data_IF_458469950046
#
_entry.id   IF_458469950046
#
_cell.length_a   1.000
_cell.length_b   1.000
_cell.length_c   1.000
_cell.angle_alpha   90.00
_cell.angle_beta   90.00
_cell.angle_gamma   90.00
#
_symmetry.space_group_name_H-M   'P 1'
#
loop_
_entity.id
_entity.type
_entity.pdbx_description
1 polymer ?
#
# COMPACT_ATOMS: atom_id res chain seq x y z
N UNK A 1 -36.01 -54.12 49.20
CA UNK A 1 -34.41 -54.39 49.34
C UNK A 1 -33.81 -52.82 49.06
N UNK A 2 -33.16 -52.34 50.21
CA UNK A 2 -31.27 -52.63 50.46
C UNK A 2 -31.06 -51.77 49.17
N UNK A 3 -30.11 -50.57 50.03
CA UNK A 3 -29.37 -50.16 50.80
C UNK A 3 -28.95 -48.72 50.93
N UNK A 4 -28.94 -47.70 51.06
CA UNK A 4 -28.34 -46.20 51.24
C UNK A 4 -26.83 -46.50 51.63
N UNK A 5 -25.79 -46.02 51.22
CA UNK A 5 -24.76 -45.24 52.09
C UNK A 5 -24.03 -43.40 51.39
N UNK A 6 -24.35 -43.56 52.53
CA UNK A 6 -23.74 -42.07 52.17
C UNK A 6 -22.35 -41.93 52.95
N UNK A 7 -21.42 -41.46 52.75
CA UNK A 7 -20.19 -40.82 53.46
C UNK A 7 -19.01 -40.06 52.41
N UNK A 8 -18.08 -39.48 52.51
CA UNK A 8 -18.28 -38.57 53.94
C UNK A 8 -17.12 -37.28 53.44
N UNK A 9 -16.78 -36.42 53.85
CA UNK A 9 -15.70 -35.55 53.19
C UNK A 9 -14.82 -35.65 54.57
N UNK A 10 -13.21 -35.05 54.40
CA UNK A 10 -13.42 -33.87 55.04
C UNK A 10 -11.73 -32.95 54.36
N UNK A 11 -12.20 -31.89 54.36
CA UNK A 11 -11.19 -30.74 54.54
C UNK A 11 -9.94 -30.66 54.49
N UNK A 12 -9.24 -29.40 53.45
CA UNK A 12 -8.19 -28.61 53.79
C UNK A 12 -6.98 -29.16 54.11
N UNK A 13 -5.77 -28.85 53.46
CA UNK A 13 -4.33 -28.01 53.99
C UNK A 13 -4.00 -27.13 52.73
N UNK A 14 -3.79 -25.60 53.08
CA UNK A 14 -3.53 -24.93 52.32
C UNK A 14 -1.70 -24.61 51.74
N UNK A 15 -1.61 -23.59 50.70
CA UNK A 15 -0.61 -23.11 50.87
C UNK A 15 0.86 -23.33 49.87
N UNK A 16 0.96 -22.91 48.33
CA UNK A 16 2.02 -22.14 48.19
C UNK A 16 1.90 -21.07 47.20
N UNK A 17 2.15 -19.88 47.20
CA UNK A 17 1.94 -18.42 46.58
C UNK A 17 3.37 -18.92 45.36
N UNK A 18 3.03 -18.85 43.87
CA UNK A 18 4.75 -18.21 43.79
C UNK A 18 3.87 -17.15 42.35
N UNK A 19 3.74 -16.06 42.60
CA UNK A 19 3.73 -15.00 41.83
C UNK A 19 4.97 -15.23 40.72
N UNK A 20 4.34 -15.69 39.25
CA UNK A 20 5.22 -14.91 38.68
C UNK A 20 5.30 -13.58 37.66
N UNK A 21 5.55 -12.19 38.13
CA UNK A 21 5.71 -11.33 37.48
C UNK A 21 6.34 -11.48 36.29
N UNK A 22 5.77 -11.80 35.12
CA UNK A 22 6.87 -11.70 33.70
C UNK A 22 7.36 -10.19 33.60
N UNK A 23 8.06 -10.10 34.67
CA UNK A 23 8.95 -8.43 34.45
C UNK A 23 9.27 -8.15 33.00
N UNK A 24 8.73 -7.90 31.94
CA UNK A 24 9.36 -7.84 30.45
C UNK A 24 9.41 -5.71 30.68
N UNK A 25 9.82 -5.45 31.43
CA UNK A 25 10.62 -3.96 31.59
C UNK A 25 12.43 -4.74 31.92
N UNK A 26 13.13 -4.91 31.24
CA UNK A 26 14.68 -4.22 31.16
C UNK A 26 15.02 -4.07 29.64
N UNK A 27 14.87 -2.54 29.05
CA UNK A 27 16.13 -1.67 28.94
C UNK A 27 17.15 -2.22 28.09
N UNK A 28 16.62 -1.69 26.66
CA UNK A 28 17.74 -1.43 26.37
C UNK A 28 17.41 -0.30 25.77
N UNK A 29 18.38 0.78 26.53
CA UNK A 29 18.10 2.62 26.40
C UNK A 29 19.08 2.39 25.00
N UNK A 30 18.35 3.14 24.02
CA UNK A 30 18.65 3.42 22.68
C UNK A 30 18.19 4.93 22.31
N UNK A 31 18.96 6.27 22.46
CA UNK A 31 17.70 7.29 22.99
C UNK A 31 17.21 7.74 21.83
N UNK A 32 16.27 8.72 22.31
CA UNK A 32 15.30 9.66 21.42
C UNK A 32 14.57 9.09 19.64
N UNK A 33 13.25 8.60 19.75
CA UNK A 33 12.63 9.89 18.56
C UNK A 33 10.89 9.32 18.83
N UNK A 34 10.74 9.58 20.18
CA UNK A 34 9.31 10.35 20.60
C UNK A 34 8.86 11.33 19.71
N UNK A 35 9.02 12.06 18.72
CA UNK A 35 8.23 13.01 18.28
C UNK A 35 8.41 12.67 16.69
N UNK A 36 8.42 11.91 15.96
CA UNK A 36 8.15 11.35 14.89
C UNK A 36 7.51 10.10 14.25
N UNK A 37 7.55 9.13 15.51
CA UNK A 37 6.55 8.17 15.53
C UNK A 37 5.25 8.23 15.58
N UNK A 38 4.64 9.44 16.41
CA UNK A 38 3.26 9.81 16.46
C UNK A 38 2.87 10.58 15.40
N UNK A 39 3.47 10.95 15.00
CA UNK A 39 3.12 11.94 13.52
C UNK A 39 2.77 11.07 12.42
N UNK A 40 3.70 10.08 11.85
CA UNK A 40 3.52 9.00 11.22
C UNK A 40 2.27 8.31 11.29
N UNK A 41 2.02 7.99 12.18
CA UNK A 41 1.00 7.51 13.27
C UNK A 41 -0.22 8.01 12.49
N UNK A 42 -0.22 9.17 13.07
CA UNK A 42 -1.57 10.25 12.73
C UNK A 42 -2.12 10.17 11.56
N UNK A 43 -0.81 10.70 10.56
CA UNK A 43 -1.54 10.59 9.03
C UNK A 43 -1.61 9.72 8.56
N UNK A 44 -0.63 8.67 8.16
CA UNK A 44 -1.18 7.06 8.18
C UNK A 44 -2.60 6.62 8.27
N UNK A 45 -2.81 6.77 9.85
CA UNK A 45 -4.17 6.27 10.00
C UNK A 45 -5.73 6.42 9.48
N UNK A 46 -5.60 7.98 8.81
CA UNK A 46 -6.60 8.24 7.81
C UNK A 46 -6.49 7.67 6.62
N UNK A 47 -5.95 6.86 5.96
CA UNK A 47 -5.58 6.70 4.48
C UNK A 47 -5.15 4.43 4.63
N UNK A 48 -5.25 4.12 6.20
CA UNK A 48 -4.91 2.99 5.86
C UNK A 48 -6.07 2.12 6.28
N UNK A 49 -6.54 1.00 5.08
CA UNK A 49 -7.20 -0.18 5.88
C UNK A 49 -7.13 -1.43 6.65
N UNK A 50 -7.95 -1.56 7.45
CA UNK A 50 -7.72 -3.10 8.17
C UNK A 50 -7.60 -3.48 7.07
N UNK A 51 -6.79 -5.11 7.04
CA UNK A 51 -6.82 -6.31 6.68
C UNK A 51 -8.44 -6.95 6.24
N UNK A 52 -8.95 -7.01 7.17
CA UNK A 52 -10.58 -7.66 7.14
C UNK A 52 -11.15 -6.23 5.61
N UNK A 53 -11.15 -5.14 6.00
CA UNK A 53 -11.74 -4.17 4.62
C UNK A 53 -11.10 -4.09 3.47
N UNK A 54 -10.16 -4.48 3.09
CA UNK A 54 -8.91 -5.09 2.37
C UNK A 54 -9.47 -6.03 1.40
N UNK A 55 -9.84 -7.38 1.95
CA UNK A 55 -10.52 -8.37 1.81
C UNK A 55 -11.73 -8.55 1.04
N UNK A 56 -12.47 -7.44 2.15
CA UNK A 56 -13.76 -7.60 1.52
C UNK A 56 -14.06 -6.72 0.04
N UNK A 57 -13.08 -5.78 -0.15
CA UNK A 57 -13.05 -4.61 -1.24
C UNK A 57 -12.36 -5.77 -2.22
N UNK A 58 -11.40 -6.73 -1.65
CA UNK A 58 -10.94 -7.70 -2.80
C UNK A 58 -12.54 -8.66 -3.52
N UNK A 59 -13.06 -9.37 -2.11
CA UNK A 59 -14.18 -9.89 -2.41
C UNK A 59 -14.97 -9.44 -3.79
N UNK A 60 -15.68 -8.04 -3.36
CA UNK A 60 -16.50 -7.46 -4.04
C UNK A 60 -15.79 -7.07 -5.96
N UNK A 61 -14.96 -6.97 -5.94
CA UNK A 61 -14.23 -6.43 -7.03
C UNK A 61 -14.31 -7.94 -8.34
N UNK A 62 -13.68 -8.83 -7.32
CA UNK A 62 -13.20 -10.69 -7.71
C UNK A 62 -14.60 -10.75 -8.50
N UNK A 63 -15.84 -10.81 -7.44
CA UNK A 63 -17.32 -11.02 -7.82
C UNK A 63 -17.79 -10.55 -8.64
N UNK A 64 -17.89 -9.41 -9.36
CA UNK A 64 -18.87 -8.19 -9.80
C UNK A 64 -17.28 -7.94 -11.06
N UNK A 65 -16.78 -7.06 -10.78
CA UNK A 65 -15.91 -6.46 -11.88
C UNK A 65 -14.78 -7.14 -12.97
N UNK A 66 -14.33 -7.54 -12.23
CA UNK A 66 -13.10 -8.89 -12.41
C UNK A 66 -13.39 -9.99 -13.54
N UNK A 67 -14.70 -10.52 -12.81
CA UNK A 67 -15.45 -11.69 -13.98
C UNK A 67 -15.86 -10.97 -14.89
N UNK A 68 -16.41 -9.69 -14.80
CA UNK A 68 -16.98 -9.46 -16.46
C UNK A 68 -16.04 -8.78 -17.44
N UNK A 69 -14.74 -8.50 -16.56
CA UNK A 69 -14.21 -8.37 -17.66
C UNK A 69 -13.17 -8.78 -18.26
N UNK A 70 -13.09 -9.92 -17.93
CA UNK A 70 -12.50 -11.55 -18.34
C UNK A 70 -13.76 -11.94 -18.95
N UNK A 71 -14.86 -12.21 -19.79
CA UNK A 71 -15.90 -12.79 -20.40
C UNK A 71 -15.42 -12.65 -21.41
N UNK A 72 -15.19 -14.15 -22.37
CA UNK A 72 -14.24 -14.46 -23.51
C UNK A 72 -13.14 -14.19 -23.75
N UNK A 73 -12.30 -13.68 -22.78
CA UNK A 73 -10.92 -13.55 -22.99
C UNK A 73 -10.56 -14.91 -22.69
N UNK A 74 -9.37 -15.39 -23.65
CA UNK A 74 -8.50 -16.43 -23.13
C UNK A 74 -7.57 -16.51 -22.24
N UNK A 75 -7.23 -15.48 -21.39
CA UNK A 75 -6.54 -15.54 -20.12
C UNK A 75 -7.15 -14.04 -19.22
N UNK A 76 -7.28 -14.43 -18.32
CA UNK A 76 -7.73 -13.40 -17.37
C UNK A 76 -6.79 -12.04 -17.42
N UNK A 77 -6.68 -10.96 -17.36
CA UNK A 77 -6.44 -9.61 -17.26
C UNK A 77 -5.84 -9.57 -16.19
N UNK A 78 -4.67 -8.67 -15.48
CA UNK A 78 -3.99 -8.54 -14.30
C UNK A 78 -5.37 -7.75 -13.10
N UNK A 79 -5.03 -8.68 -11.86
CA UNK A 79 -6.05 -8.16 -10.82
C UNK A 79 -5.12 -7.77 -9.94
N UNK A 80 -3.52 -7.96 -9.51
CA UNK A 80 -2.84 -7.49 -8.60
C UNK A 80 -1.18 -7.31 -9.46
N UNK A 81 -0.72 -6.32 -9.03
CA UNK A 81 0.90 -6.17 -9.29
C UNK A 81 1.83 -5.91 -7.97
N UNK A 82 2.63 -6.84 -7.75
CA UNK A 82 3.72 -6.50 -7.10
C UNK A 82 4.97 -5.67 -7.35
N UNK A 83 5.22 -4.44 -6.37
CA UNK A 83 6.40 -3.93 -6.34
C UNK A 83 7.43 -4.35 -5.37
N UNK A 84 8.29 -4.19 -5.47
CA UNK A 84 9.53 -4.78 -4.25
C UNK A 84 9.62 -3.30 -3.63
N UNK A 85 9.27 -3.22 -2.50
CA UNK A 85 9.40 -2.25 -0.86
C UNK A 85 10.61 -0.82 -1.38
N UNK A 86 11.64 -1.59 -1.55
CA UNK A 86 12.85 -0.95 -1.69
C UNK A 86 13.28 -0.15 -3.03
N UNK A 87 12.57 -0.66 -4.23
CA UNK A 87 12.20 0.04 -5.23
C UNK A 87 11.15 0.97 -5.36
N UNK A 88 10.51 0.52 -4.89
CA UNK A 88 9.40 1.46 -4.56
C UNK A 88 9.71 2.95 -3.66
N UNK A 89 10.71 2.56 -2.74
CA UNK A 89 10.96 3.69 -2.21
C UNK A 89 12.38 4.59 -2.39
N UNK A 90 12.84 4.13 -3.49
CA UNK A 90 13.98 4.46 -4.27
C UNK A 90 13.50 5.22 -5.27
N UNK A 91 12.41 4.84 -6.36
CA UNK A 91 11.37 5.55 -6.69
C UNK A 91 10.15 7.26 -6.29
N UNK A 92 9.96 6.99 -5.20
CA UNK A 92 9.64 8.05 -4.17
C UNK A 92 10.77 8.78 -4.08
N UNK A 93 11.85 8.56 -3.49
CA UNK A 93 13.07 9.58 -3.19
C UNK A 93 13.73 10.41 -4.64
N UNK A 94 13.37 9.44 -6.31
CA UNK A 94 13.53 10.23 -7.22
C UNK A 94 12.90 10.77 -8.05
N UNK A 95 11.44 10.37 -7.10
CA UNK A 95 10.43 11.65 -8.11
C UNK A 95 10.83 13.02 -7.28
N UNK A 96 10.77 13.08 -5.66
CA UNK A 96 10.90 14.07 -4.87
C UNK A 96 12.19 14.71 -5.79
N UNK A 97 13.44 14.01 -5.66
CA UNK A 97 14.37 14.97 -6.38
C UNK A 97 14.49 15.60 -7.32
N UNK A 98 13.97 14.72 -8.71
CA UNK A 98 13.80 15.43 -9.96
C UNK A 98 12.16 16.71 -9.42
N UNK A 99 11.10 16.35 -9.07
CA UNK A 99 10.18 17.33 -8.77
C UNK A 99 10.70 18.76 -8.53
N UNK A 100 11.99 18.80 -7.41
CA UNK A 100 12.41 19.46 -6.29
C UNK A 100 13.77 20.48 -7.61
N UNK A 101 14.22 19.44 -8.91
CA UNK A 101 15.03 20.38 -9.74
C UNK A 101 13.93 21.38 -10.21
N UNK A 102 13.02 20.82 -10.72
CA UNK A 102 11.85 21.98 -11.37
C UNK A 102 11.09 22.86 -10.59
N UNK A 103 11.60 23.15 -9.23
CA UNK A 103 11.03 23.73 -8.16
C UNK A 103 9.63 23.90 -7.82
N UNK A 104 9.06 22.03 -7.93
CA UNK A 104 7.72 21.96 -7.51
C UNK A 104 7.74 21.03 -6.02
N UNK A 105 7.06 21.46 -5.23
CA UNK A 105 7.13 20.92 -3.83
C UNK A 105 6.17 20.05 -3.22
N UNK A 106 4.70 20.13 -4.20
CA UNK A 106 3.47 19.64 -3.57
C UNK A 106 3.50 18.16 -4.80
N UNK A 107 4.79 17.43 -5.07
CA UNK A 107 4.29 16.44 -5.58
C UNK A 107 3.78 14.84 -5.06
N UNK A 108 3.40 14.37 -5.74
CA UNK A 108 2.12 13.23 -5.80
C UNK A 108 2.61 12.16 -6.61
N UNK A 109 2.23 11.04 -6.47
CA UNK A 109 1.96 9.68 -7.50
C UNK A 109 0.64 9.43 -7.88
N UNK A 110 0.76 9.17 -9.11
CA UNK A 110 -0.81 8.39 -9.44
C UNK A 110 -0.26 7.42 -10.18
N UNK A 111 -1.53 6.30 -9.44
CA UNK A 111 -1.45 5.01 -10.21
C UNK A 111 -2.64 5.20 -11.44
N UNK A 112 -1.52 4.82 -12.74
CA UNK A 112 -2.47 5.05 -13.86
C UNK A 112 -2.11 3.56 -14.79
N UNK A 113 -3.51 3.44 -15.47
CA UNK A 113 -3.53 1.63 -16.32
C UNK A 113 -2.72 1.89 -17.53
N UNK A 114 -2.38 0.73 -17.51
CA UNK A 114 -1.89 0.35 -19.09
C UNK A 114 -2.41 -0.85 -19.56
N UNK A 115 -1.72 -1.06 -20.69
CA UNK A 115 -1.75 -2.18 -21.96
C UNK A 115 -0.34 -2.38 -22.28
N UNK A 116 0.08 -3.41 -22.20
CA UNK A 116 1.59 -4.05 -22.94
C UNK A 116 1.10 -4.33 -24.25
N UNK A 117 1.67 -3.67 -24.86
CA UNK A 117 1.83 -4.01 -26.78
C UNK A 117 2.18 -5.21 -26.99
N UNK A 118 0.89 -6.21 -27.85
CA UNK A 118 1.32 -7.33 -28.39
C UNK A 118 2.65 -7.73 -29.17
N UNK A 119 2.65 -6.84 -30.43
CA UNK A 119 3.22 -6.94 -31.59
C UNK A 119 4.31 -6.37 -31.39
N UNK A 120 4.76 -5.21 -30.28
CA UNK A 120 6.02 -4.06 -30.42
C UNK A 120 7.26 -4.64 -29.41
N UNK A 121 8.75 -4.47 -29.32
CA UNK A 121 9.49 -4.71 -28.91
C UNK A 121 9.60 -3.40 -28.27
N UNK A 122 8.65 -2.69 -26.94
CA UNK A 122 8.64 -1.81 -26.11
C UNK A 122 9.64 -1.31 -25.20
N UNK A 123 10.00 -2.42 -24.82
CA UNK A 123 10.98 -2.30 -23.76
C UNK A 123 11.45 -3.97 -23.17
N UNK A 124 13.11 -3.68 -23.21
CA UNK A 124 13.84 -5.42 -23.46
C UNK A 124 13.80 -5.84 -22.07
N UNK A 125 12.81 -5.46 -20.80
CA UNK A 125 12.77 -6.06 -19.31
C UNK A 125 11.39 -6.83 -20.25
N UNK A 126 10.81 -6.48 -20.64
CA UNK A 126 9.26 -6.87 -20.59
C UNK A 126 9.23 -8.25 -20.74
N UNK A 127 8.59 -8.83 -20.16
CA UNK A 127 8.43 -10.62 -20.46
C UNK A 127 7.44 -11.11 -21.38
N UNK A 128 7.32 -11.96 -22.17
CA UNK A 128 6.42 -12.41 -23.02
C UNK A 128 5.21 -12.58 -22.68
N UNK A 129 5.17 -13.34 -21.44
CA UNK A 129 3.91 -13.31 -20.90
C UNK A 129 3.09 -12.09 -20.38
N UNK A 130 3.77 -10.79 -20.54
CA UNK A 130 2.71 -10.07 -20.35
C UNK A 130 2.12 -9.14 -21.45
N UNK A 131 2.37 -9.37 -22.04
CA UNK A 131 2.31 -8.80 -23.74
C UNK A 131 0.66 -8.99 -23.25
N UNK A 132 0.07 -7.53 -23.85
CA UNK A 132 -1.61 -7.87 -24.41
C UNK A 132 -2.17 -7.35 -22.70
N UNK A 133 -1.09 -7.67 -21.43
CA UNK A 133 -1.70 -7.70 -20.48
C UNK A 133 -2.29 -5.84 -19.79
N UNK A 134 -3.46 -5.77 -19.12
CA UNK A 134 -3.42 -4.67 -18.73
C UNK A 134 -2.36 -4.59 -17.86
N UNK A 135 -1.80 -3.58 -16.74
CA UNK A 135 -0.96 -3.28 -16.24
C UNK A 135 -1.06 -1.64 -15.17
N UNK A 136 0.05 -1.85 -14.53
CA UNK A 136 -0.64 0.06 -13.91
C UNK A 136 0.97 0.23 -13.72
N UNK A 137 1.37 1.71 -14.29
CA UNK A 137 2.37 2.16 -13.85
C UNK A 137 2.06 3.56 -12.67
N UNK A 138 3.03 3.76 -11.91
CA UNK A 138 3.27 4.83 -10.98
C UNK A 138 4.38 5.95 -11.57
N UNK A 139 3.11 7.10 -11.81
CA UNK A 139 3.80 8.46 -12.78
C UNK A 139 3.89 9.71 -11.61
N UNK A 140 5.09 10.54 -11.66
CA UNK A 140 4.84 11.90 -10.43
C UNK A 140 3.43 12.61 -11.17
N UNK A 141 2.91 13.58 -10.27
CA UNK A 141 1.52 14.12 -10.72
C UNK A 141 1.85 15.33 -9.47
N UNK A 142 0.99 16.12 -9.72
CA UNK A 142 0.74 16.99 -8.49
C UNK A 142 -0.73 16.88 -8.12
N UNK A 143 -0.87 17.01 -6.92
CA UNK A 143 -2.30 16.81 -6.52
C UNK A 143 -3.79 17.69 -7.39
N UNK A 144 -4.45 17.58 -8.22
CA UNK A 144 -5.50 18.77 -8.76
C UNK A 144 -5.86 19.83 -7.58
N UNK A 145 -6.91 18.88 -6.57
CA UNK A 145 -7.11 19.94 -5.26
C UNK A 145 -5.93 20.65 -4.71
N UNK A 146 -4.86 20.85 -4.78
CA UNK A 146 -3.72 21.85 -4.29
C UNK A 146 -2.98 22.48 -5.54
N UNK A 147 -3.97 22.08 -6.44
CA UNK A 147 -3.86 23.62 -7.46
C UNK A 147 -4.87 24.31 -7.33
N UNK A 148 -4.46 24.99 -6.09
CA UNK A 148 -5.54 25.97 -5.41
C UNK A 148 -5.99 27.25 -6.67
N UNK A 149 -7.29 27.34 -6.20
CA UNK A 149 -7.95 28.56 -6.87
C UNK A 149 -7.09 29.54 -6.33
N UNK A 150 -6.16 30.36 -7.27
CA UNK A 150 -5.35 31.38 -6.49
C UNK A 150 -5.85 32.05 -7.97
N UNK A 151 -7.05 32.70 -8.03
CA UNK A 151 -7.55 33.70 -9.09
C UNK A 151 -7.26 35.10 -7.88
N UNK A 152 -5.25 34.67 -7.74
CA UNK A 152 -5.45 36.95 -7.01
C UNK A 152 -4.83 37.36 -8.33
N UNK A 153 -5.82 38.55 -8.39
CA UNK A 153 -5.99 39.76 -9.59
C UNK A 153 -4.27 40.13 -9.27
N UNK A 154 -3.83 39.66 -10.16
CA UNK A 154 -2.52 41.05 -10.74
C UNK A 154 -1.12 39.71 -10.50
N UNK A 155 -0.45 39.41 -11.30
CA UNK A 155 1.17 39.03 -10.98
C UNK A 155 0.91 37.40 -11.67
N UNK A 156 2.35 37.38 -12.45
CA UNK A 156 1.63 36.36 -13.78
C UNK A 156 1.98 34.97 -12.72
N UNK A 157 1.89 34.52 -12.39
CA UNK A 157 1.58 33.36 -12.09
C UNK A 157 2.19 31.89 -12.98
N UNK A 158 3.19 31.72 -13.42
CA UNK A 158 3.71 30.79 -14.44
C UNK A 158 2.94 29.46 -13.95
N UNK A 159 1.93 29.04 -14.84
CA UNK A 159 0.91 27.66 -14.63
C UNK A 159 2.24 26.80 -15.19
N UNK A 160 3.82 26.56 -14.12
CA UNK A 160 3.96 25.41 -14.31
C UNK A 160 3.00 24.06 -13.85
N UNK A 161 2.74 23.95 -15.54
CA UNK A 161 1.72 23.15 -16.01
C UNK A 161 1.88 21.67 -16.06
N UNK A 162 1.53 20.36 -15.72
CA UNK A 162 1.87 19.36 -15.74
C UNK A 162 3.27 18.82 -16.99
N UNK A 163 2.84 19.59 -17.43
CA UNK A 163 4.26 19.24 -18.81
C UNK A 163 6.18 19.18 -18.18
N UNK A 164 6.27 19.68 -17.32
CA UNK A 164 7.42 19.72 -16.35
C UNK A 164 7.71 18.27 -15.47
N UNK A 165 6.59 17.35 -15.03
CA UNK A 165 6.36 16.65 -14.38
C UNK A 165 6.44 15.13 -15.57
N UNK A 166 6.38 15.37 -16.67
CA UNK A 166 5.87 14.45 -17.55
C UNK A 166 7.96 14.22 -18.09
N UNK A 167 8.57 15.32 -17.50
CA UNK A 167 9.89 14.41 -17.66
C UNK A 167 10.92 13.55 -16.92
N UNK A 168 9.60 13.59 -15.95
CA UNK A 168 10.31 12.24 -14.82
C UNK A 168 9.72 10.91 -14.85
N UNK A 169 10.66 10.52 -15.28
CA UNK A 169 10.19 8.85 -15.51
C UNK A 169 9.11 7.94 -14.65
N UNK A 170 8.41 7.33 -15.48
CA UNK A 170 7.42 6.72 -14.69
C UNK A 170 8.39 5.42 -13.98
N UNK A 171 7.77 4.36 -13.16
CA UNK A 171 7.91 3.57 -12.68
C UNK A 171 6.95 2.09 -12.94
N UNK A 172 7.55 1.28 -13.71
CA UNK A 172 6.68 0.23 -13.60
C UNK A 172 7.37 -1.11 -13.79
N UNK A 173 7.05 -2.38 -14.17
CA UNK A 173 7.70 -3.80 -14.65
C UNK A 173 7.54 -4.22 -13.17
N UNK A 174 6.36 -3.89 -12.25
CA UNK A 174 5.92 -4.33 -11.41
C UNK A 174 5.43 -5.99 -11.74
N UNK A 175 5.11 -7.10 -10.56
CA UNK A 175 4.71 -8.00 -10.71
C UNK A 175 3.55 -8.74 -11.37
N UNK A 176 2.96 -8.84 -12.48
CA UNK A 176 1.51 -9.05 -12.64
C UNK A 176 0.89 -10.56 -12.15
N UNK A 177 0.12 -10.22 -11.14
CA UNK A 177 -0.72 -11.35 -10.91
C UNK A 177 -2.67 -11.55 -11.17
N UNK A 178 -3.09 -12.84 -11.84
CA UNK A 178 -2.71 -13.60 -12.44
C UNK A 178 -1.83 -13.48 -13.62
N UNK A 179 -0.47 -13.73 -13.72
CA UNK A 179 0.04 -13.99 -14.65
C UNK A 179 -0.11 -14.73 -15.90
N UNK A 180 0.32 -15.09 -16.94
CA UNK A 180 0.24 -16.09 -18.49
C UNK A 180 1.09 -17.07 -17.46
#
# INVERSE_FOLDING_TARGET
>A
MKTKNKFFLPATIALAASLTVYSCMLNIGVGGETGTTTSIVSLLSEHLLSPAKAQILSNEYTQNNYQKVNVGKPQAETKEVFYDLEVLEDYIKYVKKEAKKEGINNVGITIAFGQYPKNEIFDARLKNEYKGQQTVYLKATVDPAMQGNKVGKGGAEQEKTNGSLDKISALDFGRLSPPN
#
